data_IF_792758280271
#
_entry.id   IF_792758280271
#
_cell.length_a   1.000
_cell.length_b   1.000
_cell.length_c   1.000
_cell.angle_alpha   90.00
_cell.angle_beta   90.00
_cell.angle_gamma   90.00
#
_symmetry.space_group_name_H-M   'P 1'
#
loop_
_entity.id
_entity.type
_entity.pdbx_description
1 polymer ?
#
# COMPACT_ATOMS: atom_id res chain seq x y z
N UNK A 1 19.06 50.48 -32.04
CA UNK A 1 18.84 49.07 -32.75
C UNK A 1 17.63 48.77 -31.70
N UNK A 2 16.50 48.93 -32.20
CA UNK A 2 15.30 48.49 -31.30
C UNK A 2 14.75 47.14 -31.49
N UNK A 3 14.73 46.11 -30.80
CA UNK A 3 14.52 44.57 -31.29
C UNK A 3 12.69 44.55 -31.33
N UNK A 4 11.77 45.00 -32.79
CA UNK A 4 10.64 44.96 -32.50
C UNK A 4 10.36 43.33 -32.87
N UNK A 5 9.94 42.67 -32.42
CA UNK A 5 9.83 40.92 -32.45
C UNK A 5 8.78 40.76 -31.04
N UNK A 6 7.42 40.70 -32.10
CA UNK A 6 6.27 39.70 -31.45
C UNK A 6 5.91 40.44 -29.96
N UNK A 7 4.62 41.04 -30.86
CA UNK A 7 3.23 41.61 -29.87
C UNK A 7 2.11 40.69 -29.85
N UNK A 8 2.47 40.47 -31.60
CA UNK A 8 1.37 39.43 -32.21
C UNK A 8 0.54 37.90 -32.09
N UNK A 9 1.78 37.52 -31.15
CA UNK A 9 1.79 35.82 -31.31
C UNK A 9 0.81 36.11 -29.58
N UNK A 10 0.81 36.77 -28.87
CA UNK A 10 0.46 36.57 -27.81
C UNK A 10 -0.87 36.53 -27.34
N UNK A 11 -1.68 37.56 -28.44
CA UNK A 11 -3.21 36.74 -28.29
C UNK A 11 -3.71 35.80 -29.45
N UNK A 12 -2.75 34.75 -29.93
CA UNK A 12 -2.86 33.90 -31.18
C UNK A 12 -3.33 32.35 -30.39
N UNK A 13 -2.93 32.02 -29.47
CA UNK A 13 -2.93 30.84 -28.50
C UNK A 13 -3.00 32.21 -27.48
N UNK A 14 -4.24 31.84 -26.86
CA UNK A 14 -4.44 31.98 -25.28
C UNK A 14 -4.27 30.25 -24.51
N UNK A 15 -3.17 29.60 -25.28
CA UNK A 15 -2.52 28.75 -24.07
C UNK A 15 -2.44 29.11 -22.49
N UNK A 16 -2.46 30.19 -22.02
CA UNK A 16 -2.50 30.28 -20.90
C UNK A 16 -3.87 29.92 -19.89
N UNK A 17 -5.04 29.57 -20.36
CA UNK A 17 -6.44 29.27 -19.93
C UNK A 17 -6.36 27.58 -19.86
N UNK A 18 -5.55 27.52 -21.00
CA UNK A 18 -5.57 26.12 -21.33
C UNK A 18 -4.25 25.47 -20.06
N UNK A 19 -2.92 25.60 -19.71
CA UNK A 19 -1.92 25.33 -19.18
C UNK A 19 -2.20 25.66 -17.71
N UNK A 20 -3.52 26.51 -17.44
CA UNK A 20 -4.05 26.32 -16.07
C UNK A 20 -5.02 25.40 -15.76
N UNK A 21 -5.38 24.51 -16.86
CA UNK A 21 -6.28 23.27 -16.82
C UNK A 21 -5.36 22.32 -16.95
N UNK A 22 -4.05 22.17 -16.90
CA UNK A 22 -3.09 20.89 -17.08
C UNK A 22 -2.76 21.40 -15.58
N UNK A 23 -2.98 19.74 -14.75
CA UNK A 23 -2.99 20.01 -13.43
C UNK A 23 -1.34 18.85 -13.69
N UNK A 24 -0.56 19.60 -13.94
CA UNK A 24 0.83 18.60 -14.24
C UNK A 24 1.97 19.41 -13.30
N UNK A 25 2.67 18.70 -12.76
CA UNK A 25 3.59 19.18 -12.05
C UNK A 25 4.95 19.59 -12.64
N UNK A 26 5.05 18.97 -14.24
CA UNK A 26 6.08 18.89 -14.89
C UNK A 26 5.80 18.91 -16.36
N UNK A 27 6.71 19.48 -16.90
CA UNK A 27 6.62 19.25 -18.60
C UNK A 27 7.86 18.72 -19.22
N UNK A 28 7.44 17.36 -19.99
CA UNK A 28 8.42 16.45 -20.31
C UNK A 28 8.62 17.19 -22.24
N UNK A 29 9.46 17.59 -22.63
CA UNK A 29 9.25 18.11 -23.64
C UNK A 29 10.15 16.92 -24.81
N UNK A 30 9.47 16.19 -25.54
CA UNK A 30 10.00 15.11 -26.62
C UNK A 30 10.72 15.68 -27.50
N UNK A 31 12.41 15.70 -27.11
CA UNK A 31 13.17 16.13 -28.75
C UNK A 31 12.94 14.69 -29.31
N UNK A 32 13.23 15.03 -30.97
CA UNK A 32 13.67 13.82 -31.83
C UNK A 32 14.86 14.62 -32.62
N UNK A 33 16.09 13.71 -32.10
CA UNK A 33 17.25 13.95 -32.97
C UNK A 33 18.01 15.65 -33.41
N UNK A 34 18.48 16.35 -32.51
CA UNK A 34 19.22 17.83 -32.89
C UNK A 34 19.74 17.70 -34.54
N UNK A 35 20.09 17.04 -34.41
CA UNK A 35 20.67 15.95 -36.36
C UNK A 35 20.09 16.75 -37.25
N UNK A 36 19.31 17.17 -37.34
CA UNK A 36 18.25 17.89 -38.52
C UNK A 36 17.69 19.22 -38.31
N UNK A 37 17.66 19.35 -36.97
CA UNK A 37 17.20 21.16 -36.39
C UNK A 37 18.15 22.23 -37.14
N UNK A 38 19.65 21.96 -37.25
CA UNK A 38 20.64 22.81 -37.09
C UNK A 38 20.57 23.06 -38.93
N UNK A 39 20.12 21.96 -40.13
CA UNK A 39 20.28 22.30 -41.27
C UNK A 39 18.72 23.03 -41.89
N UNK A 40 17.76 23.44 -41.14
CA UNK A 40 16.39 23.74 -41.17
C UNK A 40 16.00 25.17 -40.67
N UNK A 41 16.56 26.12 -39.99
CA UNK A 41 16.93 27.12 -38.88
C UNK A 41 16.26 28.38 -39.82
N UNK A 42 16.14 28.25 -41.01
CA UNK A 42 15.51 29.36 -41.62
C UNK A 42 14.00 29.10 -42.22
N UNK A 43 13.20 28.25 -41.58
CA UNK A 43 11.79 27.58 -41.70
C UNK A 43 10.96 28.07 -40.72
N UNK A 44 9.89 29.27 -41.10
CA UNK A 44 9.26 29.30 -40.14
C UNK A 44 8.24 28.83 -39.19
N UNK A 45 8.12 27.76 -39.27
CA UNK A 45 8.17 26.45 -38.20
C UNK A 45 8.64 26.08 -37.26
N UNK A 46 9.89 26.30 -37.47
CA UNK A 46 10.81 26.18 -35.98
C UNK A 46 10.31 27.30 -35.06
N UNK A 47 10.51 28.65 -35.87
CA UNK A 47 10.08 29.41 -34.66
C UNK A 47 9.08 29.60 -33.53
N UNK A 48 8.24 28.65 -34.64
CA UNK A 48 6.69 28.49 -33.90
C UNK A 48 6.65 27.75 -32.87
N UNK A 49 7.52 26.20 -32.90
CA UNK A 49 7.60 25.33 -32.30
C UNK A 49 8.68 25.85 -30.87
N UNK A 50 9.68 26.18 -31.09
CA UNK A 50 10.39 27.37 -30.01
C UNK A 50 9.67 28.20 -29.45
N UNK A 51 8.93 28.89 -30.32
CA UNK A 51 7.54 29.66 -29.40
C UNK A 51 7.00 29.23 -28.79
N UNK A 52 6.56 27.90 -28.56
CA UNK A 52 5.73 27.18 -28.28
C UNK A 52 6.29 26.00 -26.87
N UNK A 53 7.60 25.87 -27.17
CA UNK A 53 8.33 25.07 -26.16
C UNK A 53 8.41 26.30 -24.82
N UNK A 54 9.33 27.31 -25.61
CA UNK A 54 9.64 28.55 -24.49
C UNK A 54 8.20 29.17 -23.94
N UNK A 55 6.96 29.16 -24.29
CA UNK A 55 5.94 29.11 -23.29
C UNK A 55 5.67 28.09 -22.52
N UNK A 56 5.78 27.12 -22.62
CA UNK A 56 5.00 25.83 -21.68
C UNK A 56 6.23 25.97 -20.61
N UNK A 57 7.72 25.99 -20.89
CA UNK A 57 8.73 26.67 -20.31
C UNK A 57 8.75 27.72 -19.10
N UNK A 58 8.09 28.94 -19.51
CA UNK A 58 7.88 29.73 -18.55
C UNK A 58 7.01 29.41 -17.73
N UNK A 59 5.94 28.99 -17.86
CA UNK A 59 4.89 28.48 -16.92
C UNK A 59 4.69 27.46 -16.00
N UNK A 60 5.75 26.03 -16.16
CA UNK A 60 5.89 25.43 -16.20
C UNK A 60 6.78 24.29 -16.08
N UNK A 61 7.60 23.87 -14.86
CA UNK A 61 9.01 23.54 -14.82
C UNK A 61 9.11 21.99 -16.16
N UNK A 62 10.14 22.48 -16.92
CA UNK A 62 9.96 21.36 -18.31
C UNK A 62 11.80 20.97 -18.40
N UNK A 63 11.37 19.97 -18.66
CA UNK A 63 12.70 18.65 -19.06
C UNK A 63 13.07 18.35 -20.71
N UNK A 64 13.89 18.50 -21.31
CA UNK A 64 13.94 17.86 -22.40
C UNK A 64 14.27 16.33 -22.40
N UNK A 65 14.26 15.50 -22.69
CA UNK A 65 13.92 13.98 -22.93
C UNK A 65 13.90 13.74 -24.68
N UNK A 66 15.08 13.12 -25.01
CA UNK A 66 15.19 12.14 -26.11
C UNK A 66 14.34 11.26 -26.39
N UNK A 67 13.47 10.76 -27.33
CA UNK A 67 12.75 9.49 -27.38
C UNK A 67 13.61 8.37 -27.37
N UNK A 68 14.99 8.13 -27.72
CA UNK A 68 16.11 7.12 -28.07
C UNK A 68 16.65 7.15 -26.52
N UNK A 69 16.23 7.89 -25.59
CA UNK A 69 16.95 7.76 -24.09
C UNK A 69 16.63 5.99 -23.65
N UNK A 70 17.46 5.34 -22.98
CA UNK A 70 17.22 4.30 -22.10
C UNK A 70 17.15 4.66 -20.79
N UNK A 71 18.12 5.24 -20.54
CA UNK A 71 17.95 6.59 -18.94
C UNK A 71 17.47 7.36 -18.87
N UNK A 72 16.09 7.22 -18.22
CA UNK A 72 15.24 7.99 -17.45
C UNK A 72 16.21 8.84 -16.06
N UNK A 73 16.08 10.39 -15.68
CA UNK A 73 16.47 10.81 -14.52
C UNK A 73 15.46 10.24 -13.43
N UNK A 74 16.07 10.26 -12.67
CA UNK A 74 14.68 9.73 -11.32
C UNK A 74 14.28 11.01 -10.58
N UNK A 75 13.89 12.00 -10.96
CA UNK A 75 13.77 13.31 -10.64
C UNK A 75 12.10 13.63 -11.41
N UNK A 76 12.14 13.02 -12.32
CA UNK A 76 10.61 12.46 -13.32
C UNK A 76 10.04 11.57 -13.33
N UNK A 77 10.48 10.53 -12.18
CA UNK A 77 9.75 8.95 -11.70
C UNK A 77 8.92 9.22 -10.34
N UNK A 78 8.77 10.88 -9.91
CA UNK A 78 8.01 10.93 -8.73
C UNK A 78 6.96 12.30 -9.04
N UNK A 79 6.96 12.72 -10.14
CA UNK A 79 5.97 13.95 -10.45
C UNK A 79 4.96 13.67 -12.37
N UNK A 80 3.43 14.05 -11.71
CA UNK A 80 2.75 14.02 -12.49
C UNK A 80 2.93 14.92 -13.64
N UNK A 81 3.49 13.98 -15.03
CA UNK A 81 4.37 14.96 -15.99
C UNK A 81 3.26 14.80 -17.13
N UNK A 82 3.17 15.66 -18.31
CA UNK A 82 2.81 16.45 -19.05
C UNK A 82 4.10 16.25 -20.08
N UNK A 83 4.21 15.17 -21.25
CA UNK A 83 4.76 14.87 -22.70
C UNK A 83 4.13 15.76 -23.54
N UNK A 84 4.95 17.01 -23.74
CA UNK A 84 4.71 17.90 -24.68
C UNK A 84 5.46 17.57 -26.19
N UNK A 85 5.04 16.76 -27.25
CA UNK A 85 5.96 16.86 -28.21
C UNK A 85 5.16 18.19 -29.41
N UNK A 86 6.22 18.74 -29.84
CA UNK A 86 5.69 20.17 -30.86
C UNK A 86 6.45 19.91 -32.02
N UNK A 87 5.57 19.43 -33.16
CA UNK A 87 6.41 19.33 -34.46
C UNK A 87 5.33 19.54 -36.14
N UNK A 88 6.40 19.84 -36.90
CA UNK A 88 5.55 19.61 -38.00
C UNK A 88 5.45 18.33 -39.00
N UNK A 89 3.55 18.25 -39.40
CA UNK A 89 3.44 16.72 -39.77
C UNK A 89 4.16 16.11 -40.35
N UNK A 90 4.49 14.94 -39.29
CA UNK A 90 5.76 13.55 -39.69
C UNK A 90 4.67 12.59 -39.74
N UNK A 91 5.10 11.29 -40.68
CA UNK A 91 4.43 10.12 -40.49
C UNK A 91 4.59 9.45 -39.05
N UNK A 92 3.83 9.80 -38.29
CA UNK A 92 3.75 8.93 -36.69
C UNK A 92 3.67 8.15 -36.90
N UNK A 93 4.43 6.65 -36.72
CA UNK A 93 4.56 5.39 -37.08
C UNK A 93 3.73 4.45 -35.89
N UNK A 94 3.83 3.38 -36.04
CA UNK A 94 3.78 2.74 -34.98
C UNK A 94 4.93 2.68 -33.97
N UNK A 95 6.27 3.09 -34.38
CA UNK A 95 7.05 3.06 -33.74
C UNK A 95 7.31 4.17 -32.57
N UNK A 96 7.05 5.17 -33.29
CA UNK A 96 6.76 6.37 -32.24
C UNK A 96 6.19 6.39 -31.41
N UNK A 97 4.98 5.88 -31.36
CA UNK A 97 4.00 5.99 -30.17
C UNK A 97 4.23 4.39 -29.45
N UNK A 98 5.13 3.70 -29.79
CA UNK A 98 5.90 2.53 -28.61
C UNK A 98 7.38 2.73 -27.75
N UNK A 99 7.66 4.16 -28.85
CA UNK A 99 8.58 4.43 -27.81
C UNK A 99 8.51 5.49 -27.00
N UNK A 100 7.49 6.06 -27.44
CA UNK A 100 6.60 6.94 -25.97
C UNK A 100 5.75 6.49 -25.03
N UNK A 101 5.45 4.93 -25.46
CA UNK A 101 4.99 3.80 -24.12
C UNK A 101 5.76 3.48 -23.40
N UNK A 102 6.88 3.10 -23.91
CA UNK A 102 8.23 2.79 -23.06
C UNK A 102 8.90 4.29 -22.52
N UNK A 103 8.69 5.12 -23.09
CA UNK A 103 9.19 6.50 -22.11
C UNK A 103 8.09 6.58 -20.95
N UNK A 104 6.91 6.26 -21.32
CA UNK A 104 6.09 6.69 -20.49
C UNK A 104 5.65 5.31 -19.15
N UNK A 105 6.72 4.03 -19.11
CA UNK A 105 6.17 2.98 -18.21
C UNK A 105 7.32 3.59 -17.00
N UNK A 106 8.16 4.20 -17.41
CA UNK A 106 8.97 5.18 -16.18
C UNK A 106 8.31 6.19 -15.03
N UNK A 107 7.24 6.32 -15.57
CA UNK A 107 6.18 7.24 -14.73
C UNK A 107 5.16 7.21 -13.92
N UNK A 108 5.18 8.13 -12.79
CA UNK A 108 3.89 7.68 -12.20
C UNK A 108 2.71 8.24 -12.67
N UNK A 109 1.77 7.17 -12.83
CA UNK A 109 -0.02 7.42 -13.16
C UNK A 109 -0.52 8.74 -12.51
N UNK A 110 -1.34 9.85 -12.95
CA UNK A 110 -1.85 9.59 -14.73
C UNK A 110 -0.84 10.51 -15.76
N UNK A 111 -0.39 9.52 -16.78
CA UNK A 111 0.28 10.30 -17.49
C UNK A 111 -0.36 10.77 -18.79
N UNK A 112 -0.28 12.32 -19.34
CA UNK A 112 -0.97 12.91 -20.11
C UNK A 112 0.17 12.83 -21.31
N UNK A 113 -0.30 12.97 -22.68
CA UNK A 113 0.30 13.10 -23.82
C UNK A 113 -0.15 14.43 -24.61
N UNK A 114 0.61 15.36 -24.74
CA UNK A 114 -0.24 16.51 -25.77
C UNK A 114 0.42 16.88 -27.00
N UNK A 115 0.48 16.34 -28.35
CA UNK A 115 0.84 16.62 -29.38
C UNK A 115 0.42 17.99 -30.46
N UNK A 116 1.90 18.81 -30.16
CA UNK A 116 1.20 20.17 -31.32
C UNK A 116 1.64 19.67 -32.66
N UNK A 117 1.41 19.66 -33.39
CA UNK A 117 1.21 19.19 -34.80
C UNK A 117 1.09 20.15 -35.64
N UNK A 118 2.02 20.93 -36.20
CA UNK A 118 2.10 22.42 -36.98
C UNK A 118 2.05 21.65 -38.86
N UNK A 119 0.76 22.02 -39.19
CA UNK A 119 0.38 21.08 -40.48
C UNK A 119 0.37 22.16 -41.58
N UNK A 120 0.77 22.15 -42.87
CA UNK A 120 0.99 23.18 -43.95
C UNK A 120 -0.35 22.83 -44.36
N UNK A 121 -1.06 21.90 -44.83
CA UNK A 121 -2.16 21.82 -45.72
C UNK A 121 -3.55 20.86 -44.77
N UNK A 122 -4.60 21.55 -45.57
CA UNK A 122 -5.76 21.53 -44.22
C UNK A 122 -6.52 20.05 -44.14
N UNK A 123 -5.93 19.11 -45.03
CA UNK A 123 -6.95 17.78 -45.15
C UNK A 123 -6.09 16.55 -44.58
N UNK A 124 -7.00 15.98 -42.99
CA UNK A 124 -6.59 15.03 -43.02
C UNK A 124 -7.06 14.67 -41.41
N UNK A 125 -8.12 15.02 -41.01
CA UNK A 125 -9.01 14.60 -39.79
C UNK A 125 -9.18 13.18 -39.41
N UNK A 126 -8.42 12.05 -40.90
CA UNK A 126 -8.86 11.05 -40.42
C UNK A 126 -7.65 9.94 -40.03
N UNK A 127 -6.42 10.75 -40.37
CA UNK A 127 -5.30 10.57 -39.98
C UNK A 127 -4.85 10.63 -38.76
N UNK A 128 -5.04 11.45 -38.16
CA UNK A 128 -5.41 12.15 -36.43
C UNK A 128 -5.87 10.69 -36.03
N UNK A 129 -7.14 10.38 -36.44
CA UNK A 129 -8.07 9.57 -35.28
C UNK A 129 -7.55 8.02 -35.96
N UNK A 130 -6.67 7.90 -36.39
CA UNK A 130 -5.96 6.55 -37.27
C UNK A 130 -4.76 6.50 -35.75
N UNK A 131 -4.20 7.72 -36.13
CA UNK A 131 -2.77 8.02 -34.18
C UNK A 131 -3.50 7.74 -33.46
N UNK A 132 -4.69 8.31 -32.76
CA UNK A 132 -4.87 8.46 -31.71
C UNK A 132 -5.73 7.09 -31.46
N UNK A 133 -6.33 5.62 -32.26
CA UNK A 133 -6.56 4.64 -32.55
C UNK A 133 -5.23 3.80 -31.68
N UNK A 134 -3.96 4.17 -32.64
CA UNK A 134 -2.63 3.56 -32.32
C UNK A 134 -2.30 3.61 -31.13
N UNK A 135 -2.46 4.99 -30.56
CA UNK A 135 -2.17 5.59 -29.17
C UNK A 135 -3.25 4.85 -28.01
N UNK A 136 -4.42 4.58 -28.10
CA UNK A 136 -4.82 3.83 -27.50
C UNK A 136 -4.61 2.43 -27.78
N UNK A 137 -4.53 1.55 -28.99
CA UNK A 137 -3.84 0.15 -28.99
C UNK A 137 -2.56 0.24 -28.06
N UNK A 138 -1.66 0.92 -27.52
CA UNK A 138 -0.95 1.21 -27.17
C UNK A 138 -1.03 1.21 -25.39
N UNK A 139 -1.88 1.65 -25.36
CA UNK A 139 -2.73 1.60 -24.14
C UNK A 139 -2.35 3.14 -23.61
N UNK A 140 -1.85 4.15 -24.36
CA UNK A 140 -1.74 5.27 -23.94
C UNK A 140 -3.03 5.95 -23.78
N UNK A 141 -3.76 6.22 -22.61
CA UNK A 141 -5.65 6.64 -22.53
C UNK A 141 -5.39 8.00 -22.87
N UNK A 142 -4.92 8.97 -21.84
CA UNK A 142 -5.01 10.35 -22.10
C UNK A 142 -4.03 11.12 -23.14
N UNK A 143 -4.35 11.19 -24.21
CA UNK A 143 -3.55 11.38 -25.72
C UNK A 143 -4.42 13.08 -26.29
N UNK A 144 -3.86 13.57 -26.48
CA UNK A 144 -4.48 14.74 -27.55
C UNK A 144 -3.81 15.71 -28.32
N UNK A 145 -4.47 15.66 -29.37
CA UNK A 145 -3.95 16.28 -30.16
C UNK A 145 -4.40 17.68 -30.55
N UNK A 146 -3.46 18.94 -30.17
CA UNK A 146 -3.92 19.26 -31.67
C UNK A 146 -2.96 19.99 -32.79
N UNK A 147 -3.66 19.99 -33.98
CA UNK A 147 -3.65 20.50 -35.24
C UNK A 147 -3.17 22.51 -35.56
N UNK A 148 -2.23 22.41 -35.73
CA UNK A 148 -2.50 23.87 -36.31
C UNK A 148 -2.38 24.19 -37.85
N UNK A 149 -3.89 24.36 -38.42
CA UNK A 149 -3.44 24.33 -39.89
C UNK A 149 -3.24 25.65 -40.32
N UNK A 150 -2.79 26.20 -41.25
CA UNK A 150 -2.35 27.67 -41.89
C UNK A 150 -3.75 27.76 -42.53
N UNK A 151 -4.57 28.66 -42.47
CA UNK A 151 -5.73 29.44 -43.40
C UNK A 151 -5.34 29.90 -44.26
N UNK A 152 -3.88 30.51 -44.60
CA UNK A 152 -3.83 31.66 -45.66
C UNK A 152 -2.89 30.45 -47.23
N UNK A 153 -4.28 30.59 -48.24
CA UNK A 153 -3.68 29.79 -49.20
C UNK A 153 -2.35 29.96 -49.73
N UNK A 154 -1.07 29.08 -50.74
CA UNK A 154 0.00 29.68 -50.71
C UNK A 154 -0.14 30.88 -51.61
N UNK A 155 -1.15 31.25 -52.68
CA UNK A 155 -1.49 32.68 -53.24
C UNK A 155 -1.17 33.54 -52.40
N UNK A 156 -2.01 33.91 -51.23
CA UNK A 156 -1.97 35.30 -50.67
C UNK A 156 -0.32 35.26 -49.71
N UNK A 157 0.34 34.42 -49.79
CA UNK A 157 1.94 34.45 -48.99
C UNK A 157 2.60 35.23 -49.55
N UNK A 158 2.64 35.57 -50.79
CA UNK A 158 3.85 35.84 -51.36
C UNK A 158 3.45 37.71 -51.51
N UNK A 159 2.28 37.96 -51.08
CA UNK A 159 1.70 39.59 -51.24
C UNK A 159 1.67 40.33 -50.35
N UNK A 160 1.11 39.22 -48.76
CA UNK A 160 0.65 40.31 -47.65
C UNK A 160 1.61 40.02 -46.44
N UNK A 161 1.37 40.85 -46.03
CA UNK A 161 2.46 40.67 -44.41
C UNK A 161 1.35 39.91 -43.57
N UNK A 162 2.18 38.69 -43.07
CA UNK A 162 1.18 37.46 -42.49
C UNK A 162 0.77 38.22 -41.18
N UNK A 163 -0.66 37.80 -40.62
CA UNK A 163 -1.24 38.63 -39.70
C UNK A 163 -1.61 37.34 -38.65
N UNK A 164 -0.23 36.60 -38.17
CA UNK A 164 0.04 35.75 -37.43
C UNK A 164 -1.67 34.93 -36.70
N UNK A 165 -2.62 36.19 -36.14
CA UNK A 165 -3.74 36.20 -35.42
C UNK A 165 -4.99 35.35 -36.42
N UNK A 166 -4.68 35.91 -37.89
CA UNK A 166 -5.82 35.64 -38.69
C UNK A 166 -5.72 33.93 -39.31
N UNK A 167 -4.53 33.76 -39.88
CA UNK A 167 -3.78 33.16 -40.48
C UNK A 167 -3.85 31.53 -40.49
N UNK A 168 -4.16 31.54 -38.94
CA UNK A 168 -4.04 30.20 -38.73
C UNK A 168 -5.38 29.49 -37.55
N UNK A 169 -5.99 28.02 -37.83
CA UNK A 169 -6.42 27.82 -37.17
C UNK A 169 -5.71 26.65 -36.09
N UNK A 170 -5.97 26.55 -34.95
CA UNK A 170 -6.26 25.39 -33.95
C UNK A 170 -7.51 24.61 -33.81
N UNK A 171 -7.33 23.31 -34.08
CA UNK A 171 -8.68 22.01 -34.19
C UNK A 171 -8.01 21.51 -32.70
N UNK A 172 -8.82 20.93 -31.70
CA UNK A 172 -8.21 19.81 -31.09
C UNK A 172 -8.88 18.68 -31.64
N UNK A 173 -7.93 17.45 -31.64
CA UNK A 173 -8.33 16.09 -31.81
C UNK A 173 -8.40 15.19 -30.48
N UNK A 174 -10.04 15.14 -30.43
CA UNK A 174 -10.09 13.82 -29.42
C UNK A 174 -10.78 12.00 -29.94
N UNK A 175 -10.10 11.28 -29.32
CA UNK A 175 -10.84 9.96 -29.44
C UNK A 175 -11.39 9.40 -28.23
N UNK A 176 -12.69 8.91 -28.16
CA UNK A 176 -13.42 8.28 -26.83
C UNK A 176 -13.63 6.53 -27.28
N UNK A 177 -12.45 5.70 -27.19
CA UNK A 177 -12.45 4.24 -27.39
C UNK A 177 -13.86 3.74 -26.90
N UNK A 178 -14.11 4.14 -25.74
CA UNK A 178 -15.18 3.10 -25.22
C UNK A 178 -16.71 3.64 -26.34
N UNK A 179 -16.90 4.50 -26.59
CA UNK A 179 -17.80 5.15 -27.57
C UNK A 179 -17.97 5.25 -28.98
N UNK A 180 -16.07 4.67 -29.44
CA UNK A 180 -15.62 4.87 -30.60
C UNK A 180 -15.83 6.22 -31.48
N UNK A 181 -16.30 7.69 -30.60
CA UNK A 181 -16.56 8.46 -31.22
C UNK A 181 -15.24 9.51 -31.15
N UNK A 182 -15.09 10.00 -32.35
CA UNK A 182 -13.83 11.04 -33.02
C UNK A 182 -14.71 12.55 -32.50
N UNK A 183 -14.13 13.27 -31.95
CA UNK A 183 -14.13 14.29 -31.78
C UNK A 183 -13.47 15.53 -32.64
N UNK A 184 -13.76 16.40 -33.43
CA UNK A 184 -12.67 17.70 -33.91
C UNK A 184 -13.20 18.93 -33.36
N UNK A 185 -13.01 19.77 -32.27
CA UNK A 185 -13.45 21.16 -32.34
C UNK A 185 -12.70 22.06 -32.21
N UNK A 186 -12.61 23.57 -32.32
CA UNK A 186 -11.66 24.85 -32.89
C UNK A 186 -11.33 25.07 -31.45
N UNK A 187 -9.59 25.27 -31.34
CA UNK A 187 -9.50 25.17 -30.01
C UNK A 187 -9.98 26.67 -29.11
N UNK A 188 -10.19 26.97 -28.38
CA UNK A 188 -10.94 28.60 -27.87
C UNK A 188 -10.41 28.14 -25.93
N UNK A 189 -10.59 29.76 -25.47
CA UNK A 189 -10.16 29.41 -24.35
C UNK A 189 -11.09 28.28 -23.33
N UNK A 190 -12.42 28.29 -23.64
CA UNK A 190 -13.53 27.61 -22.81
C UNK A 190 -13.10 25.45 -22.77
N UNK A 191 -12.38 25.58 -23.82
CA UNK A 191 -12.32 24.13 -24.84
C UNK A 191 -11.37 23.33 -23.80
N UNK A 192 -11.22 22.22 -23.72
CA UNK A 192 -10.83 21.40 -22.15
C UNK A 192 -10.21 20.46 -22.99
N UNK A 193 -8.47 20.69 -23.06
CA UNK A 193 -7.77 19.67 -23.14
C UNK A 193 -7.59 18.46 -23.09
N UNK A 194 -8.47 17.58 -22.08
CA UNK A 194 -7.99 16.74 -21.59
C UNK A 194 -9.24 16.34 -20.94
N UNK A 195 -10.19 15.28 -22.13
CA UNK A 195 -11.61 15.41 -21.61
C UNK A 195 -11.40 13.93 -20.92
N UNK A 196 -12.69 13.98 -19.77
CA UNK A 196 -12.77 13.02 -18.65
C UNK A 196 -13.38 11.94 -19.11
N UNK A 197 -12.65 10.85 -20.01
CA UNK A 197 -13.13 9.84 -20.53
C UNK A 197 -13.20 8.80 -19.69
N UNK A 198 -12.53 8.21 -18.70
CA UNK A 198 -12.41 7.85 -17.93
C UNK A 198 -14.03 7.55 -16.77
N UNK A 199 -14.22 8.52 -16.52
CA UNK A 199 -15.73 8.86 -15.70
C UNK A 199 -16.70 8.10 -16.19
N UNK A 200 -16.68 8.05 -17.47
CA UNK A 200 -17.70 6.86 -18.02
C UNK A 200 -17.43 6.09 -19.47
N UNK A 201 -17.63 5.07 -19.14
CA UNK A 201 -16.94 3.91 -19.86
C UNK A 201 -18.25 3.30 -21.08
N UNK A 202 -19.28 4.15 -20.88
CA UNK A 202 -20.50 4.03 -21.88
C UNK A 202 -20.55 1.78 -22.17
N UNK A 203 -20.65 1.44 -20.90
CA UNK A 203 -20.98 0.44 -20.77
C UNK A 203 -19.57 -0.57 -22.02
N UNK A 204 -18.74 0.15 -21.66
CA UNK A 204 -17.86 -0.90 -21.90
C UNK A 204 -17.43 -2.31 -21.57
N UNK A 205 -16.97 -3.80 -22.13
CA UNK A 205 -16.98 -4.92 -21.53
C UNK A 205 -15.01 -4.97 -21.52
N UNK A 206 -14.96 -4.69 -19.92
CA UNK A 206 -13.64 -5.41 -19.40
C UNK A 206 -13.42 -6.93 -19.56
N UNK A 207 -12.38 -7.49 -19.64
CA UNK A 207 -12.62 -8.53 -19.55
C UNK A 207 -11.45 -9.08 -18.12
N UNK A 208 -12.42 -8.88 -17.09
CA UNK A 208 -11.75 -9.33 -15.87
C UNK A 208 -11.36 -10.63 -14.95
N UNK A 209 -10.13 -10.61 -14.96
CA UNK A 209 -9.71 -12.12 -14.35
C UNK A 209 -9.44 -12.03 -12.90
N UNK A 210 -10.51 -13.06 -12.05
CA UNK A 210 -9.99 -13.06 -10.58
C UNK A 210 -8.95 -14.56 -10.49
N UNK A 211 -8.36 -14.25 -9.74
CA UNK A 211 -8.00 -15.45 -8.55
C UNK A 211 -8.58 -15.83 -7.93
N UNK A 212 -9.02 -16.90 -7.91
CA UNK A 212 -9.49 -17.48 -6.41
C UNK A 212 -9.00 -17.34 -5.50
N UNK A 213 -9.20 -16.88 -4.30
CA UNK A 213 -8.98 -16.44 -2.81
C UNK A 213 -9.87 -16.09 -2.17
N UNK A 214 -9.68 -17.16 -0.74
CA UNK A 214 -10.95 -16.90 0.30
C UNK A 214 -10.40 -15.70 1.52
N UNK A 215 -10.86 -14.94 1.84
CA UNK A 215 -12.57 -14.24 1.83
C UNK A 215 -12.82 -13.71 0.21
N UNK A 216 -11.93 -12.92 -0.17
CA UNK A 216 -11.50 -11.87 -1.37
C UNK A 216 -12.27 -12.12 -2.69
N UNK A 217 -12.22 -13.60 -3.45
CA UNK A 217 -12.40 -13.97 -4.26
C UNK A 217 -13.21 -15.62 -3.79
N UNK A 218 -14.79 -15.87 -4.59
CA UNK A 218 -15.01 -17.19 -4.56
C UNK A 218 -15.85 -17.50 -5.86
N UNK A 219 -15.56 -18.70 -6.71
CA UNK A 219 -16.06 -19.04 -7.68
C UNK A 219 -17.21 -19.92 -6.97
N UNK A 220 -18.75 -19.98 -7.58
CA UNK A 220 -19.76 -20.95 -7.19
C UNK A 220 -19.38 -21.64 -8.32
N UNK A 221 -18.58 -23.24 -7.95
CA UNK A 221 -18.67 -24.14 -9.24
C UNK A 221 -19.52 -24.19 -10.45
N UNK A 222 -20.67 -24.03 -10.23
CA UNK A 222 -21.15 -24.16 -11.40
C UNK A 222 -22.62 -23.08 -11.73
N UNK A 223 -22.11 -21.41 -11.45
CA UNK A 223 -22.49 -20.23 -12.11
C UNK A 223 -21.31 -19.86 -12.22
N UNK A 224 -21.20 -18.80 -13.31
CA UNK A 224 -20.44 -17.55 -13.68
C UNK A 224 -20.41 -16.61 -12.03
N UNK A 225 -21.48 -16.45 -11.19
CA UNK A 225 -21.08 -15.99 -10.41
C UNK A 225 -20.27 -15.84 -9.52
N UNK A 226 -19.58 -14.70 -8.98
CA UNK A 226 -18.29 -14.27 -8.22
C UNK A 226 -19.47 -14.04 -6.48
N UNK A 227 -18.89 -14.52 -5.22
CA UNK A 227 -19.26 -14.08 -4.42
C UNK A 227 -17.95 -13.61 -3.47
N UNK A 228 -17.80 -12.27 -2.81
CA UNK A 228 -16.16 -11.74 -1.88
C UNK A 228 -16.39 -10.13 -2.35
N UNK A 229 -15.32 -9.54 -1.27
CA UNK A 229 -14.95 -8.52 -1.25
C UNK A 229 -14.59 -7.65 -2.52
N UNK A 230 -13.69 -8.49 -3.30
CA UNK A 230 -13.62 -7.90 -4.80
C UNK A 230 -14.76 -7.13 -5.46
N UNK A 231 -15.50 -8.51 -5.46
CA UNK A 231 -17.13 -8.62 -6.40
C UNK A 231 -17.68 -7.39 -6.02
N UNK A 232 -17.88 -7.30 -4.41
CA UNK A 232 -18.61 -6.07 -3.86
C UNK A 232 -17.92 -4.71 -4.42
N UNK A 233 -16.22 -4.52 -4.66
CA UNK A 233 -15.83 -3.48 -5.00
C UNK A 233 -15.84 -3.42 -6.64
N UNK A 234 -16.10 -4.29 -6.89
CA UNK A 234 -15.73 -3.95 -8.90
C UNK A 234 -17.64 -3.71 -9.24
N UNK A 235 -18.33 -3.92 -8.62
CA UNK A 235 -19.90 -3.86 -8.47
C UNK A 235 -19.70 -2.16 -8.67
N UNK A 236 -19.35 -1.98 -7.38
CA UNK A 236 -19.33 -0.13 -6.59
C UNK A 236 -18.42 0.76 -7.74
N UNK A 237 -17.30 0.24 -8.62
CA UNK A 237 -16.68 0.65 -10.00
C UNK A 237 -17.28 0.53 -10.92
N UNK A 238 -18.03 -0.58 -11.19
CA UNK A 238 -18.97 -0.87 -12.45
C UNK A 238 -20.21 -0.10 -12.55
N UNK A 239 -20.80 0.09 -11.33
CA UNK A 239 -21.61 1.12 -11.41
C UNK A 239 -21.31 2.73 -11.44
N UNK A 240 -20.49 2.98 -11.10
CA UNK A 240 -19.53 4.36 -10.73
C UNK A 240 -18.95 4.83 -12.04
N UNK A 241 -18.57 3.68 -12.70
CA UNK A 241 -17.44 3.91 -14.06
C UNK A 241 -18.29 3.65 -15.44
N UNK A 242 -19.53 3.18 -15.22
CA UNK A 242 -20.40 2.28 -16.21
C UNK A 242 -19.57 1.36 -16.77
N UNK A 243 -19.74 0.84 -16.69
CA UNK A 243 -18.72 -0.14 -17.66
C UNK A 243 -19.67 -1.72 -17.38
N UNK A 244 -19.51 -3.06 -18.23
CA UNK A 244 -19.85 -3.82 -17.96
C UNK A 244 -18.46 -5.02 -17.47
N UNK A 245 -18.63 -5.68 -16.66
CA UNK A 245 -17.95 -7.35 -16.60
C UNK A 245 -18.06 -8.23 -16.96
N UNK A 246 -17.28 -8.88 -18.16
CA UNK A 246 -16.59 -9.93 -18.86
C UNK A 246 -16.01 -10.39 -17.60
N UNK A 247 -16.45 -11.49 -16.53
CA UNK A 247 -15.53 -12.69 -15.91
C UNK A 247 -15.25 -13.54 -16.36
N UNK A 248 -13.56 -13.62 -16.73
CA UNK A 248 -12.96 -14.95 -16.87
C UNK A 248 -12.16 -15.24 -15.83
N UNK A 249 -12.81 -16.62 -15.40
CA UNK A 249 -11.97 -17.36 -13.95
C UNK A 249 -11.11 -18.27 -14.60
N UNK A 250 -9.61 -17.66 -13.94
CA UNK A 250 -8.59 -18.06 -13.72
C UNK A 250 -8.63 -19.84 -12.49
N UNK A 251 -9.91 -20.58 -13.06
CA UNK A 251 -9.90 -21.07 -12.01
C UNK A 251 -9.09 -22.30 -11.11
N UNK A 252 -8.00 -22.95 -12.12
CA UNK A 252 -7.35 -24.41 -12.15
C UNK A 252 -6.13 -23.84 -12.27
N UNK A 253 -5.40 -22.69 -11.42
CA UNK A 253 -3.85 -22.53 -11.26
C UNK A 253 -3.17 -23.00 -10.08
N UNK A 254 -2.78 -24.38 -9.82
CA UNK A 254 -2.48 -24.97 -8.52
C UNK A 254 -1.48 -24.08 -8.18
N UNK A 255 -1.82 -23.84 -6.80
CA UNK A 255 -1.19 -22.71 -5.99
C UNK A 255 -0.07 -23.60 -5.25
N UNK A 256 0.78 -24.11 -6.55
CA UNK A 256 1.54 -25.40 -5.20
C UNK A 256 2.53 -25.42 -6.49
N UNK A 257 2.89 -24.73 -7.80
CA UNK A 257 3.87 -24.97 -8.62
C UNK A 257 4.94 -23.09 -8.32
N UNK A 258 6.16 -23.51 -7.36
CA UNK A 258 6.85 -22.00 -7.23
C UNK A 258 7.58 -21.63 -7.69
N UNK A 259 7.51 -21.78 -9.30
CA UNK A 259 8.32 -21.24 -10.20
C UNK A 259 7.70 -20.96 -11.19
N UNK A 260 6.46 -20.74 -11.54
CA UNK A 260 6.24 -20.35 -13.16
C UNK A 260 4.69 -19.83 -12.88
N UNK A 261 4.50 -19.65 -11.42
CA UNK A 261 2.72 -19.09 -11.51
C UNK A 261 3.05 -17.50 -12.10
N UNK A 262 3.83 -16.23 -11.73
CA UNK A 262 3.56 -15.33 -12.16
C UNK A 262 3.72 -14.85 -13.77
N UNK A 263 4.35 -15.67 -14.59
CA UNK A 263 3.92 -15.67 -15.99
C UNK A 263 3.01 -15.55 -16.84
N UNK A 264 2.12 -17.30 -16.97
CA UNK A 264 0.83 -17.38 -17.42
C UNK A 264 0.08 -16.11 -16.86
N UNK A 265 -0.14 -15.76 -15.64
CA UNK A 265 -1.40 -14.50 -15.42
C UNK A 265 -0.78 -12.99 -16.16
N UNK A 266 0.51 -12.74 -15.79
CA UNK A 266 1.64 -11.16 -16.61
C UNK A 266 0.98 -11.85 -17.67
N UNK A 267 1.08 -13.23 -18.54
CA UNK A 267 1.15 -13.48 -20.27
C UNK A 267 -0.46 -13.10 -20.46
N UNK A 268 -1.27 -13.25 -19.69
CA UNK A 268 -2.71 -13.16 -20.32
C UNK A 268 -3.03 -11.51 -20.35
N UNK A 269 -2.64 -10.53 -19.21
CA UNK A 269 -3.06 -9.23 -19.24
C UNK A 269 -2.00 -8.88 -20.15
N UNK A 270 -0.63 -9.26 -20.96
CA UNK A 270 0.09 -8.88 -21.55
C UNK A 270 -0.34 -8.70 -23.02
N UNK A 271 -0.36 -10.26 -22.97
CA UNK A 271 -1.26 -10.53 -24.53
C UNK A 271 -2.69 -9.87 -24.67
N UNK A 272 -3.08 -9.15 -23.95
CA UNK A 272 -4.65 -8.13 -24.03
C UNK A 272 -5.88 -9.47 -24.14
N UNK A 273 -5.62 -10.62 -23.03
CA UNK A 273 -6.81 -11.60 -23.10
C UNK A 273 -7.40 -10.89 -21.63
N UNK A 274 -7.01 -10.41 -20.84
CA UNK A 274 -7.71 -9.77 -19.40
C UNK A 274 -7.42 -8.36 -19.68
N UNK A 275 -8.19 -7.24 -19.26
CA UNK A 275 -8.10 -5.94 -19.37
C UNK A 275 -7.68 -5.45 -17.87
N UNK A 276 -8.61 -6.61 -16.58
CA UNK A 276 -8.02 -6.22 -15.57
C UNK A 276 -7.70 -7.55 -14.92
N UNK A 277 -6.76 -7.42 -13.88
CA UNK A 277 -6.59 -8.83 -12.67
C UNK A 277 -6.99 -7.83 -11.37
N UNK A 278 -7.46 -8.88 -10.68
CA UNK A 278 -8.04 -8.26 -9.11
C UNK A 278 -7.63 -9.70 -8.80
N UNK A 279 -6.44 -9.46 -7.78
CA UNK A 279 -6.03 -10.51 -6.70
C UNK A 279 -5.68 -9.76 -5.26
N UNK A 280 -5.46 -10.71 -4.48
CA UNK A 280 -4.76 -10.07 -3.13
C UNK A 280 -3.67 -9.62 -3.21
N UNK A 281 -2.90 -8.71 -2.33
CA UNK A 281 -1.98 -7.87 -2.81
C UNK A 281 -0.45 -9.12 -2.63
N UNK A 282 -0.84 -9.64 -2.43
CA UNK A 282 0.76 -10.97 -1.62
C UNK A 282 0.44 -11.95 -2.19
N UNK A 283 0.35 -11.62 -3.60
CA UNK A 283 -0.03 -13.29 -4.54
C UNK A 283 0.89 -12.83 -6.09
N UNK A 284 1.40 -11.68 -6.23
CA UNK A 284 2.33 -11.37 -7.59
C UNK A 284 3.11 -10.44 -7.01
N UNK A 285 4.38 -10.97 -6.90
CA UNK A 285 6.17 -10.17 -6.84
C UNK A 285 6.40 -10.21 -8.25
N UNK A 286 5.64 -9.52 -9.09
CA UNK A 286 6.36 -9.35 -10.24
C UNK A 286 7.80 -8.79 -10.08
N UNK A 287 9.07 -9.57 -10.49
CA UNK A 287 10.66 -9.38 -10.72
C UNK A 287 10.85 -8.04 -11.25
N UNK A 288 9.94 -7.93 -12.60
CA UNK A 288 9.89 -6.35 -13.05
C UNK A 288 8.52 -5.67 -12.43
N UNK A 289 8.45 -4.69 -12.05
CA UNK A 289 7.67 -4.02 -11.66
C UNK A 289 6.72 -2.96 -12.51
N UNK A 290 7.53 -2.86 -14.16
CA UNK A 290 6.95 -2.24 -14.91
C UNK A 290 6.21 -3.10 -15.95
N UNK A 291 6.18 -4.37 -15.78
CA UNK A 291 5.58 -5.24 -16.39
C UNK A 291 3.81 -5.16 -16.18
N UNK A 292 3.20 -4.57 -15.22
CA UNK A 292 1.64 -4.28 -15.48
C UNK A 292 2.17 -2.82 -15.22
N UNK A 293 0.60 -2.01 -14.95
CA UNK A 293 0.17 -0.89 -14.96
C UNK A 293 -0.65 -1.38 -13.36
N UNK A 294 -0.06 -1.01 -12.35
CA UNK A 294 -1.06 -1.16 -10.57
C UNK A 294 -1.67 0.03 -10.49
N UNK A 295 -3.02 -0.79 -9.95
CA UNK A 295 -4.05 0.73 -9.23
C UNK A 295 -2.91 0.70 -7.78
N UNK A 296 -3.30 1.86 -7.15
CA UNK A 296 -3.56 2.24 -5.53
C UNK A 296 -3.50 0.96 -4.71
N UNK A 297 -2.77 0.68 -3.69
CA UNK A 297 -3.26 -0.63 -2.83
C UNK A 297 -4.55 -0.34 -1.74
N UNK A 298 -6.04 -1.15 -2.44
CA UNK A 298 -6.92 -0.98 -1.61
C UNK A 298 -6.78 -1.05 -0.36
N UNK A 299 -6.34 -2.32 -0.03
CA UNK A 299 -5.93 -2.82 1.16
C UNK A 299 -4.55 -3.16 1.78
N UNK A 300 -3.96 -2.70 2.95
CA UNK A 300 -3.05 -3.17 3.53
C UNK A 300 -3.29 -4.31 4.57
N UNK A 301 -2.54 -5.43 4.11
CA UNK A 301 -2.56 -7.01 4.96
C UNK A 301 -1.44 -6.67 5.23
N UNK A 302 -1.39 -6.91 6.62
CA UNK A 302 0.23 -7.40 7.43
C UNK A 302 0.50 -8.47 7.51
N UNK A 303 1.46 -8.88 7.44
CA UNK A 303 1.66 -10.05 7.45
C UNK A 303 2.01 -10.65 9.11
N UNK A 304 1.10 -11.86 9.65
CA UNK A 304 1.01 -12.08 10.73
C UNK A 304 1.00 -13.94 11.06
N UNK A 305 2.03 -14.20 11.95
CA UNK A 305 2.20 -15.83 12.83
C UNK A 305 0.96 -16.42 13.14
N UNK A 306 0.81 -17.31 12.11
CA UNK A 306 -0.15 -18.06 12.58
C UNK A 306 0.23 -19.02 13.74
N UNK A 307 -0.15 -18.98 14.94
CA UNK A 307 0.12 -19.89 15.83
C UNK A 307 -0.71 -21.12 16.64
N UNK A 308 -0.44 -22.34 16.70
CA UNK A 308 -1.60 -23.10 17.66
C UNK A 308 -1.99 -22.75 18.91
N UNK A 309 -3.20 -22.93 18.77
CA UNK A 309 -3.45 -22.43 20.31
C UNK A 309 -3.21 -23.77 21.34
N UNK A 310 -2.13 -23.05 22.09
CA UNK A 310 -1.21 -23.72 23.10
C UNK A 310 -1.87 -23.61 24.30
N UNK A 311 -2.55 -24.82 25.06
CA UNK A 311 -3.00 -24.47 26.58
C UNK A 311 -2.25 -24.75 26.90
N UNK A 312 -1.15 -23.90 28.27
CA UNK A 312 -0.74 -24.07 29.40
C UNK A 312 -1.05 -23.27 30.11
N UNK A 313 -1.71 -24.43 31.21
CA UNK A 313 -2.55 -24.17 32.43
C UNK A 313 -1.17 -23.18 33.00
N UNK A 314 -1.30 -21.87 33.27
CA UNK A 314 -0.37 -21.02 34.35
C UNK A 314 -0.93 -20.81 35.46
N UNK A 315 -0.48 -21.67 36.28
CA UNK A 315 -0.44 -21.37 37.93
C UNK A 315 0.03 -20.34 37.80
N UNK A 316 -0.42 -19.02 37.66
CA UNK A 316 0.29 -17.38 38.37
C UNK A 316 -0.27 -17.11 39.63
N UNK A 317 -0.02 -17.76 40.57
CA UNK A 317 -0.17 -17.31 42.16
C UNK A 317 -0.12 -15.79 41.89
N UNK A 318 -1.18 -15.02 42.50
CA UNK A 318 -1.62 -14.12 42.63
C UNK A 318 -0.60 -13.22 43.58
N UNK A 319 0.11 -12.07 43.34
CA UNK A 319 0.84 -10.95 43.57
C UNK A 319 -0.09 -11.08 45.47
N UNK A 320 -1.09 -11.05 45.39
CA UNK A 320 -1.95 -11.27 46.61
C UNK A 320 -1.59 -12.31 47.46
N UNK A 321 -1.94 -13.49 47.22
CA UNK A 321 -1.28 -14.51 47.98
C UNK A 321 0.40 -14.63 48.31
N UNK A 322 1.45 -13.95 47.22
CA UNK A 322 2.41 -13.93 47.43
C UNK A 322 3.01 -13.15 48.80
N UNK A 323 1.96 -11.78 48.66
CA UNK A 323 2.16 -10.66 49.70
C UNK A 323 1.29 -11.70 51.66
N UNK A 324 0.77 -12.36 51.19
CA UNK A 324 -0.25 -12.57 52.51
C UNK A 324 0.65 -14.00 53.09
N UNK A 325 1.04 -14.67 52.11
CA UNK A 325 2.23 -15.58 52.67
C UNK A 325 3.56 -15.08 53.58
N UNK A 326 3.70 -13.87 53.19
CA UNK A 326 5.11 -12.84 53.23
C UNK A 326 4.65 -12.55 54.48
N UNK A 327 3.60 -11.95 54.87
CA UNK A 327 2.82 -11.74 55.86
C UNK A 327 2.73 -12.50 57.37
N UNK A 328 2.23 -13.49 56.84
CA UNK A 328 2.63 -14.65 57.94
C UNK A 328 3.53 -14.98 57.97
N UNK A 329 4.39 -15.08 57.47
CA UNK A 329 6.07 -15.19 58.05
C UNK A 329 6.71 -14.27 58.90
N UNK A 330 5.92 -12.97 58.57
CA UNK A 330 6.79 -11.92 59.32
C UNK A 330 5.83 -11.94 60.93
N UNK A 331 4.67 -12.61 60.64
CA UNK A 331 4.03 -12.76 61.82
C UNK A 331 4.35 -13.48 62.78
N UNK A 332 4.58 -15.00 62.36
CA UNK A 332 5.23 -16.15 62.57
C UNK A 332 6.27 -15.49 63.88
N UNK A 333 7.28 -14.83 62.51
CA UNK A 333 8.57 -14.29 63.44
C UNK A 333 8.33 -13.40 64.87
N UNK A 334 7.12 -12.56 64.68
CA UNK A 334 7.00 -11.26 65.94
C UNK A 334 6.75 -12.13 66.80
N UNK A 335 5.36 -13.13 66.31
CA UNK A 335 5.08 -13.88 67.71
C UNK A 335 6.29 -14.53 68.45
N UNK A 336 7.21 -15.11 67.51
CA UNK A 336 8.32 -15.85 68.25
C UNK A 336 9.12 -15.21 69.00
N UNK A 337 9.72 -13.94 68.30
CA UNK A 337 10.36 -12.94 69.03
C UNK A 337 9.61 -12.32 70.23
N UNK A 338 8.38 -11.99 70.19
CA UNK A 338 7.49 -11.52 71.42
C UNK A 338 7.85 -12.89 72.38
N UNK A 339 7.58 -14.07 72.00
CA UNK A 339 7.62 -15.11 72.78
C UNK A 339 8.95 -15.53 73.80
N UNK A 340 9.65 -15.09 73.19
CA UNK A 340 11.44 -15.17 73.57
C UNK A 340 11.68 -14.27 74.21
N UNK A 341 10.90 -13.12 73.90
CA UNK A 341 11.38 -11.87 75.08
C UNK A 341 10.54 -12.24 76.59
N UNK A 342 9.66 -12.03 76.12
CA UNK A 342 8.08 -12.75 77.34
C UNK A 342 8.44 -13.49 78.36
N UNK A 343 9.24 -14.46 77.55
CA UNK A 343 9.33 -15.85 78.27
C UNK A 343 10.65 -15.71 78.79
N UNK A 344 11.74 -14.92 78.24
CA UNK A 344 12.93 -14.94 78.67
C UNK A 344 13.07 -14.25 80.32
N UNK A 345 11.95 -12.82 80.45
CA UNK A 345 12.13 -12.46 81.76
C UNK A 345 11.35 -12.70 82.86
N UNK A 346 10.67 -13.46 82.68
CA UNK A 346 10.01 -13.96 84.09
C UNK A 346 10.83 -15.39 84.78
N UNK A 347 12.24 -15.91 84.27
CA UNK A 347 12.62 -17.32 84.34
C UNK A 347 13.74 -17.06 85.51
N UNK A 348 13.85 -16.74 86.84
CA UNK A 348 14.97 -17.36 87.55
C UNK A 348 15.61 -18.89 86.87
N UNK A 349 16.61 -18.99 87.29
CA UNK A 349 17.73 -19.90 86.40
C UNK A 349 17.12 -21.36 86.14
N UNK A 350 15.83 -21.55 86.91
CA UNK A 350 15.53 -23.61 87.66
C UNK A 350 14.21 -23.91 86.59
N UNK A 351 13.09 -22.85 85.50
CA UNK A 351 12.26 -23.01 84.89
C UNK A 351 12.49 -23.59 83.46
N UNK A 352 14.01 -23.67 82.76
CA UNK A 352 14.31 -22.88 81.64
C UNK A 352 14.15 -24.32 80.44
N UNK A 353 14.01 -25.72 81.19
CA UNK A 353 14.11 -26.97 80.56
C UNK A 353 12.53 -27.02 79.33
N UNK A 354 11.80 -27.42 80.11
CA UNK A 354 10.52 -27.70 79.46
C UNK A 354 9.52 -26.90 78.75
N UNK A 355 9.85 -25.17 78.87
CA UNK A 355 8.96 -24.31 78.18
C UNK A 355 9.37 -24.15 76.69
N UNK A 356 10.81 -24.69 76.46
CA UNK A 356 11.87 -24.23 75.51
C UNK A 356 10.95 -25.31 74.30
N UNK A 357 10.08 -26.09 74.35
CA UNK A 357 9.48 -27.24 72.97
C UNK A 357 8.61 -26.76 72.31
N UNK A 358 7.73 -25.88 73.15
CA UNK A 358 6.40 -25.50 71.79
C UNK A 358 5.99 -24.51 71.28
N UNK A 359 6.78 -23.15 71.78
CA UNK A 359 7.56 -21.99 70.85
C UNK A 359 8.48 -21.92 69.49
N UNK A 360 8.24 -23.23 68.85
CA UNK A 360 9.33 -23.56 67.74
C UNK A 360 8.54 -22.48 66.44
N UNK A 361 8.89 -21.89 66.03
CA UNK A 361 8.40 -21.00 64.63
C UNK A 361 7.75 -22.07 63.81
N UNK A 362 8.02 -23.40 63.86
CA UNK A 362 7.43 -24.39 62.68
C UNK A 362 5.95 -24.67 63.71
N UNK A 363 6.19 -24.99 65.36
CA UNK A 363 4.71 -25.39 65.73
C UNK A 363 3.70 -23.64 65.49
N UNK A 364 4.69 -22.53 65.59
CA UNK A 364 3.11 -21.61 65.41
C UNK A 364 3.25 -20.94 64.15
N UNK A 365 3.42 -21.39 63.20
CA UNK A 365 3.04 -21.49 62.17
C UNK A 365 2.08 -22.94 61.65
N UNK A 366 2.72 -23.72 62.06
CA UNK A 366 1.42 -25.17 62.11
C UNK A 366 -0.16 -24.75 62.58
N UNK A 367 0.06 -24.01 63.58
CA UNK A 367 -0.55 -23.43 64.64
C UNK A 367 -1.81 -22.60 64.06
N UNK A 368 -0.74 -21.50 63.07
CA UNK A 368 -1.48 -20.40 62.16
C UNK A 368 -2.11 -20.99 60.63
N UNK A 369 -1.87 -21.92 60.69
CA UNK A 369 -2.01 -23.02 59.41
C UNK A 369 -3.30 -23.59 59.56
N UNK A 370 -4.38 -23.37 61.63
CA UNK A 370 -5.01 -24.96 61.90
C UNK A 370 -5.01 -25.81 61.86
N UNK A 371 -3.28 -26.46 62.16
CA UNK A 371 -3.02 -27.73 62.64
C UNK A 371 -3.22 -27.80 64.25
N UNK A 372 -3.73 -28.69 64.44
CA UNK A 372 -3.61 -29.29 65.89
C UNK A 372 -2.48 -29.44 66.40
N UNK A 373 -1.70 -28.72 67.77
CA UNK A 373 -1.03 -29.37 68.62
C UNK A 373 -1.15 -29.55 69.66
N UNK A 374 -0.04 -30.65 69.99
CA UNK A 374 -0.17 -30.81 71.47
C UNK A 374 0.26 -30.18 72.33
N UNK A 375 -0.08 -28.90 72.25
CA UNK A 375 0.65 -28.21 73.24
C UNK A 375 -0.36 -27.54 74.54
N UNK A 376 -0.05 -27.55 75.81
CA UNK A 376 -1.11 -27.17 77.00
C UNK A 376 -0.06 -26.22 77.72
N UNK A 377 -0.90 -25.01 77.46
CA UNK A 377 -0.90 -23.73 78.04
C UNK A 377 -0.94 -23.72 79.80
N UNK A 378 -0.08 -23.91 80.44
CA UNK A 378 -0.51 -23.80 82.00
C UNK A 378 -0.50 -22.36 82.30
N UNK A 379 0.05 -21.40 81.90
CA UNK A 379 -0.21 -20.11 82.63
C UNK A 379 -0.81 -19.39 81.88
N UNK A 380 -1.80 -18.07 82.53
CA UNK A 380 -2.77 -17.34 82.17
C UNK A 380 -2.11 -16.69 81.32
N UNK A 381 -1.15 -16.10 80.67
CA UNK A 381 0.14 -15.23 80.06
C UNK A 381 -0.11 -16.18 78.66
N UNK A 382 0.63 -17.64 79.08
CA UNK A 382 0.66 -18.68 77.85
C UNK A 382 -0.62 -18.43 76.77
N UNK A 383 -1.69 -18.97 77.69
CA UNK A 383 -3.46 -19.15 77.55
C UNK A 383 -3.75 -18.01 76.79
N UNK A 384 -3.22 -16.62 77.09
CA UNK A 384 -3.49 -15.65 76.57
C UNK A 384 -3.12 -15.26 75.57
N UNK A 385 -1.88 -15.85 75.08
CA UNK A 385 -0.81 -15.55 73.84
C UNK A 385 -1.24 -16.39 72.53
N UNK A 386 -1.74 -17.85 73.44
CA UNK A 386 -2.03 -18.85 72.27
C UNK A 386 -3.52 -18.79 71.67
N UNK A 387 -4.33 -17.76 72.88
CA UNK A 387 -5.61 -17.34 72.39
C UNK A 387 -5.50 -16.25 71.34
N UNK A 388 -4.87 -15.21 71.11
CA UNK A 388 -4.26 -14.55 70.57
C UNK A 388 -3.94 -15.21 68.88
N UNK A 389 -2.61 -15.65 68.83
CA UNK A 389 -1.74 -16.93 68.27
C UNK A 389 -3.07 -17.56 67.30
N UNK A 390 -4.17 -18.02 67.59
CA UNK A 390 -5.21 -18.58 67.13
C UNK A 390 -6.45 -18.13 66.79
N UNK A 391 -6.24 -16.92 67.26
CA UNK A 391 -7.39 -15.99 66.71
C UNK A 391 -6.61 -15.36 65.27
N UNK A 392 -5.54 -14.68 65.39
CA UNK A 392 -5.07 -14.42 64.04
C UNK A 392 -4.52 -15.32 63.65
N UNK A 393 -4.66 -16.76 64.27
CA UNK A 393 -4.46 -18.18 62.85
C UNK A 393 -5.94 -18.10 62.13
N UNK A 394 -6.94 -17.83 62.59
CA UNK A 394 -8.40 -18.54 61.84
C UNK A 394 -8.65 -17.54 61.40
N UNK A 395 -8.13 -16.28 61.10
CA UNK A 395 -8.89 -15.15 60.47
C UNK A 395 -7.38 -15.07 59.38
N UNK A 396 -6.43 -15.51 59.31
CA UNK A 396 -5.46 -15.41 57.92
C UNK A 396 -5.98 -16.61 57.19
N UNK A 397 -6.40 -17.77 58.35
CA UNK A 397 -6.44 -18.85 57.23
C UNK A 397 -7.61 -19.19 57.02
N UNK A 398 -8.68 -18.53 56.84
CA UNK A 398 -9.90 -18.02 56.39
C UNK A 398 -9.48 -17.01 54.98
N UNK A 399 -8.22 -15.97 55.01
CA UNK A 399 -8.39 -15.21 53.93
C UNK A 399 -7.37 -16.04 52.90
N UNK A 400 -6.36 -16.99 53.35
CA UNK A 400 -5.87 -17.88 52.23
C UNK A 400 -7.28 -18.92 51.40
N UNK A 401 -7.98 -19.21 52.29
CA UNK A 401 -8.82 -20.64 51.33
C UNK A 401 -9.98 -19.64 51.27
N UNK A 402 -10.32 -17.98 51.41
CA UNK A 402 -11.20 -17.62 50.26
C UNK A 402 -10.12 -17.16 49.26
N UNK A 403 -8.96 -16.77 49.45
CA UNK A 403 -8.05 -15.99 48.20
C UNK A 403 -7.84 -17.61 47.21
N UNK A 404 -7.68 -18.75 47.70
CA UNK A 404 -7.60 -20.16 46.64
C UNK A 404 -8.68 -20.71 45.84
N UNK A 405 -10.04 -20.92 46.75
CA UNK A 405 -10.65 -20.30 46.19
C UNK A 405 -11.47 -19.13 44.45
N UNK A 406 -10.99 -18.11 45.40
CA UNK A 406 -11.09 -17.13 44.45
C UNK A 406 -9.99 -17.12 42.82
N UNK A 407 -9.44 -17.88 43.06
CA UNK A 407 -8.09 -18.29 42.26
C UNK A 407 -8.62 -19.21 41.20
N UNK A 408 -9.47 -18.13 40.18
CA UNK A 408 -9.71 -18.34 38.77
C UNK A 408 -8.82 -19.54 38.24
N UNK A 409 -8.67 -20.86 38.42
CA UNK A 409 -8.08 -21.70 37.16
C UNK A 409 -8.43 -21.82 35.81
N UNK A 410 -8.36 -20.67 35.29
CA UNK A 410 -8.05 -20.79 33.62
C UNK A 410 -7.64 -22.08 32.95
N UNK A 411 -8.12 -23.45 33.21
CA UNK A 411 -7.74 -24.18 32.48
C UNK A 411 -7.61 -24.09 31.14
N UNK A 412 -8.79 -23.21 30.65
CA UNK A 412 -8.55 -22.69 29.21
C UNK A 412 -7.89 -21.83 28.76
N UNK A 413 -6.69 -21.48 29.40
CA UNK A 413 -6.16 -20.09 29.00
C UNK A 413 -4.97 -20.14 27.99
N UNK A 414 -4.79 -19.51 27.08
CA UNK A 414 -4.27 -19.93 26.00
C UNK A 414 -2.71 -19.23 25.59
N UNK A 415 -2.02 -19.71 25.84
CA UNK A 415 -0.90 -18.85 25.93
C UNK A 415 -0.55 -17.80 24.48
N UNK A 416 -0.72 -16.80 25.28
CA UNK A 416 -0.87 -15.58 23.98
C UNK A 416 0.81 -15.07 23.84
N UNK A 417 1.34 -14.88 22.60
CA UNK A 417 2.56 -14.98 22.15
C UNK A 417 2.66 -12.95 21.83
N UNK A 418 3.44 -11.66 22.70
CA UNK A 418 3.12 -10.75 22.67
C UNK A 418 4.69 -10.60 21.75
N UNK A 419 5.35 -11.14 22.41
CA UNK A 419 6.90 -11.17 21.19
C UNK A 419 7.71 -12.11 20.42
N UNK A 420 8.34 -11.92 19.26
CA UNK A 420 8.75 -13.08 18.87
C UNK A 420 10.10 -13.73 19.59
N UNK A 421 10.47 -13.19 20.62
CA UNK A 421 11.35 -14.52 21.28
C UNK A 421 10.25 -15.55 22.42
N UNK A 422 8.90 -14.95 22.98
CA UNK A 422 8.19 -16.26 23.31
C UNK A 422 7.93 -17.19 22.09
N UNK A 423 7.88 -16.69 20.92
CA UNK A 423 7.49 -17.41 19.83
C UNK A 423 8.98 -18.73 19.33
N UNK A 424 10.19 -17.93 19.35
CA UNK A 424 11.38 -18.80 19.95
C UNK A 424 11.25 -19.60 20.76
N UNK A 425 11.34 -19.16 21.99
CA UNK A 425 11.20 -20.23 23.18
C UNK A 425 9.91 -21.17 23.20
N UNK A 426 9.22 -21.14 22.61
CA UNK A 426 7.95 -21.98 22.32
C UNK A 426 8.80 -22.99 21.67
N UNK A 427 9.85 -23.22 21.14
CA UNK A 427 9.86 -24.56 20.13
C UNK A 427 9.03 -24.99 18.87
N UNK A 428 7.72 -23.76 18.58
CA UNK A 428 7.39 -23.69 17.47
C UNK A 428 8.73 -23.58 16.40
N UNK A 429 8.15 -24.41 15.63
CA UNK A 429 9.14 -24.30 13.80
C UNK A 429 8.47 -23.40 13.35
N UNK A 430 8.91 -22.31 12.80
CA UNK A 430 8.32 -21.31 11.39
C UNK A 430 7.90 -22.01 10.90
N UNK A 431 7.07 -22.12 9.67
CA UNK A 431 6.46 -22.56 8.75
C UNK A 431 6.06 -21.72 7.95
N UNK A 432 6.98 -21.10 7.22
CA UNK A 432 6.42 -20.53 5.51
C UNK A 432 6.00 -21.31 4.24
N UNK A 433 5.21 -20.99 3.73
CA UNK A 433 4.94 -21.48 2.64
C UNK A 433 5.96 -21.10 1.49
N UNK A 434 7.00 -21.95 0.52
CA UNK A 434 7.95 -21.85 -0.36
C UNK A 434 7.72 -20.36 -1.20
N UNK A 435 6.44 -20.17 -1.97
CA UNK A 435 6.07 -18.90 -2.08
C UNK A 435 6.26 -17.96 -1.77
N UNK A 436 5.82 -17.19 -0.02
CA UNK A 436 5.89 -16.69 0.55
C UNK A 436 7.21 -15.68 1.10
N UNK A 437 7.80 -17.54 1.05
CA UNK A 437 9.35 -17.02 1.48
C UNK A 437 9.83 -16.48 0.65
N UNK A 438 10.17 -17.01 -0.99
CA UNK A 438 10.75 -16.22 -2.26
C UNK A 438 10.32 -15.17 -1.97
N UNK A 439 9.30 -14.39 -2.05
CA UNK A 439 8.71 -13.34 -2.27
C UNK A 439 8.87 -11.95 -0.94
N UNK A 440 9.54 -13.08 0.05
CA UNK A 440 9.55 -12.26 1.31
C UNK A 440 11.33 -12.21 1.32
N UNK A 441 11.93 -12.98 1.08
CA UNK A 441 13.62 -13.43 1.46
C UNK A 441 14.17 -13.93 -0.18
N UNK A 442 13.50 -13.77 -1.53
CA UNK A 442 14.40 -14.68 -2.30
C UNK A 442 15.45 -13.41 -2.32
N UNK A 443 15.71 -11.90 -2.55
CA UNK A 443 17.05 -11.38 -2.11
C UNK A 443 17.74 -11.32 -1.37
N UNK A 444 17.50 -11.94 -0.10
CA UNK A 444 18.59 -12.07 0.85
C UNK A 444 19.19 -13.52 0.85
N UNK A 445 20.52 -13.58 0.99
CA UNK A 445 21.82 -14.27 1.06
C UNK A 445 21.90 -15.26 2.36
N UNK A 446 20.79 -14.67 3.04
CA UNK A 446 21.31 -15.07 4.42
C UNK A 446 20.92 -17.33 4.50
N UNK A 447 22.04 -17.73 5.18
CA UNK A 447 21.95 -18.91 4.74
C UNK A 447 20.98 -19.72 6.38
N UNK A 448 20.90 -18.80 7.46
CA UNK A 448 20.11 -19.05 8.22
C UNK A 448 18.85 -19.47 7.92
N UNK A 449 17.89 -18.83 6.93
CA UNK A 449 16.64 -18.25 6.48
C UNK A 449 16.24 -20.14 5.48
N UNK A 450 17.34 -20.92 5.28
CA UNK A 450 17.09 -22.12 4.64
C UNK A 450 16.64 -22.91 5.45
N UNK A 451 16.72 -22.90 6.73
CA UNK A 451 16.02 -23.91 7.51
C UNK A 451 14.74 -23.59 7.30
N UNK A 452 13.44 -22.43 6.93
CA UNK A 452 12.35 -21.88 7.21
C UNK A 452 11.96 -22.46 6.53
N UNK A 453 12.45 -23.35 5.30
CA UNK A 453 11.56 -24.19 3.97
C UNK A 453 11.19 -25.07 4.53
#
# INVERSE_FOLDING_TARGET
MIVFVNSHLRHFLSIEPLISQIKARQVVFLNRDDHQKQLMSSKSSYKMENWIYSRFASWLPSTWIDMDMDDMPESLQKSNSLFLYVGVEQNFDKNFVKNLKGLTLNFPVPIRVLLIIIKRNNDSSARYLDLLKLFWQEQLVDVTIIGISSRVTQYRRKIAIVNHEKDYAATIHHYNPFTNVYTNRTLDSSSRLFPTKLDDLNGHGLRVGFIKHRPYTLSKQKSKEHMGIFDSVLDLIESKMNFSIESDFIMNYPMLQVDSFERPIIQMVSKRRLDVLVFGSHLIHTEDPHSLDRTTFITSDRICGLVPLIIKPTFQLSRSIQWSLLLILCLVSVVWLSSLLLLRRDGGHNASSSLKSYWRPLDIGLMMMGASILARAVTLRERLLFGCVLMVGLFYSSTIVAQLTSMNLDLKAHKKFETYRELEESGLIPFIKPHGFKMSFGYSDDPSLRRCI
#
